data_IF_268419966056
#
_entry.id   IF_268419966056
#
_cell.length_a   1.000
_cell.length_b   1.000
_cell.length_c   1.000
_cell.angle_alpha   90.00
_cell.angle_beta   90.00
_cell.angle_gamma   90.00
#
_symmetry.space_group_name_H-M   'P 1'
#
loop_
_entity.id
_entity.type
_entity.pdbx_description
1 polymer ?
#
# COMPACT_ATOMS: atom_id res chain seq x y z
N UNK A 1 4.58 4.15 8.57
CA UNK A 1 3.16 3.19 8.88
C UNK A 1 2.86 3.07 10.37
N UNK A 2 1.54 3.05 10.87
CA UNK A 2 0.93 2.81 11.88
C UNK A 2 0.81 1.70 12.71
N UNK A 3 1.14 2.06 14.42
CA UNK A 3 0.78 0.65 15.13
C UNK A 3 -0.98 1.22 15.54
N UNK A 4 -1.97 0.55 15.37
CA UNK A 4 -3.13 0.19 15.80
C UNK A 4 -3.66 -0.58 16.81
N UNK A 5 -3.64 0.03 18.17
CA UNK A 5 -4.45 -1.22 18.62
C UNK A 5 -5.38 -0.34 19.78
N UNK A 6 -6.63 -1.22 19.70
CA UNK A 6 -8.03 -0.21 20.68
C UNK A 6 -7.48 -0.75 21.94
N UNK A 7 -7.08 0.60 22.53
CA UNK A 7 -6.29 0.31 24.14
C UNK A 7 -7.06 2.24 24.64
N UNK A 8 -7.15 2.00 25.74
CA UNK A 8 -7.81 2.92 26.60
C UNK A 8 -6.64 3.26 27.72
N UNK A 9 -5.21 2.91 27.46
CA UNK A 9 -4.25 3.19 28.41
C UNK A 9 -3.54 4.61 27.72
N UNK A 10 -2.59 4.80 28.19
CA UNK A 10 -1.26 5.65 27.49
C UNK A 10 -0.01 4.20 27.47
N UNK A 11 0.16 4.26 26.69
CA UNK A 11 0.89 3.18 25.93
C UNK A 11 2.47 3.99 25.53
N UNK A 12 3.49 2.79 26.05
CA UNK A 12 4.14 3.01 24.61
C UNK A 12 4.10 2.53 23.93
N UNK A 13 4.91 2.53 22.80
CA UNK A 13 5.06 1.83 21.33
C UNK A 13 6.68 1.67 21.19
N UNK A 14 6.84 0.57 20.46
CA UNK A 14 8.24 0.66 19.82
C UNK A 14 7.95 -0.53 18.79
N UNK A 15 8.69 0.08 17.84
CA UNK A 15 8.92 -0.71 16.15
C UNK A 15 10.24 -1.52 16.47
N UNK A 16 10.44 -2.91 15.89
CA UNK A 16 10.85 -3.61 15.27
C UNK A 16 11.38 -3.88 13.60
N UNK A 17 12.40 -4.26 13.10
CA UNK A 17 12.71 -4.27 11.82
C UNK A 17 13.49 -5.34 12.06
N UNK A 18 13.51 -6.75 11.28
CA UNK A 18 13.72 -7.74 11.25
C UNK A 18 14.49 -8.50 12.53
N UNK A 19 13.19 -8.30 13.36
CA UNK A 19 13.38 -8.36 14.98
C UNK A 19 13.94 -7.70 15.93
N UNK A 20 14.57 -6.44 15.02
CA UNK A 20 15.67 -5.53 16.21
C UNK A 20 14.78 -4.36 16.27
N UNK A 21 14.69 -3.96 17.46
CA UNK A 21 14.18 -2.45 17.45
C UNK A 21 14.80 -1.06 16.69
N UNK A 22 14.17 -0.84 16.65
CA UNK A 22 14.41 0.83 15.77
C UNK A 22 13.93 1.73 15.75
N UNK A 23 12.60 2.02 16.63
CA UNK A 23 11.68 3.41 16.54
C UNK A 23 10.97 3.15 17.83
N UNK A 24 10.81 4.09 18.88
CA UNK A 24 9.91 4.79 19.84
C UNK A 24 8.73 5.13 18.55
N UNK A 25 7.63 4.87 19.35
CA UNK A 25 5.94 5.68 19.25
C UNK A 25 5.02 5.12 18.21
N UNK A 26 3.77 5.61 18.47
CA UNK A 26 2.89 5.01 17.25
C UNK A 26 3.09 4.91 15.82
N UNK A 27 3.90 6.00 15.19
CA UNK A 27 3.84 5.64 14.00
C UNK A 27 5.68 5.72 13.74
N UNK A 28 5.58 5.06 12.79
CA UNK A 28 7.60 5.29 11.71
C UNK A 28 7.38 5.64 10.46
N UNK A 29 7.93 6.51 10.15
CA UNK A 29 7.93 7.53 8.87
C UNK A 29 9.19 7.08 8.47
N UNK A 30 8.96 6.35 6.96
CA UNK A 30 10.37 6.36 6.78
C UNK A 30 10.32 7.51 5.41
N UNK A 31 11.11 8.58 5.38
CA UNK A 31 11.15 9.75 3.98
C UNK A 31 11.23 9.97 3.21
N UNK A 32 12.53 9.20 2.74
CA UNK A 32 13.25 8.45 1.61
C UNK A 32 13.64 7.24 1.68
N UNK A 33 12.78 6.62 0.96
CA UNK A 33 12.75 5.09 1.63
C UNK A 33 14.23 4.93 0.53
N UNK A 34 14.70 3.96 1.00
CA UNK A 34 16.34 3.41 0.22
C UNK A 34 15.99 1.64 0.31
N UNK A 35 16.89 0.92 -0.68
CA UNK A 35 16.80 -0.63 -0.62
C UNK A 35 17.23 -1.25 1.18
N UNK A 36 17.62 -0.68 1.55
CA UNK A 36 18.21 -0.78 3.29
C UNK A 36 16.96 -1.01 3.94
N UNK A 37 15.88 0.01 3.49
CA UNK A 37 14.87 -0.07 4.24
C UNK A 37 13.93 -1.61 4.15
N UNK A 38 13.92 -2.18 2.84
CA UNK A 38 13.36 -3.36 2.81
C UNK A 38 13.93 -4.53 3.87
N UNK A 39 12.25 -5.03 4.53
CA UNK A 39 12.39 -5.72 5.92
C UNK A 39 11.13 -6.21 5.92
N UNK A 40 11.21 -7.36 7.01
CA UNK A 40 10.13 -7.17 8.38
C UNK A 40 9.56 -6.44 9.29
N UNK A 41 8.71 -6.07 9.65
CA UNK A 41 8.24 -4.74 10.36
C UNK A 41 7.17 -5.06 11.56
N UNK A 42 7.49 -4.91 12.54
CA UNK A 42 6.64 -5.38 13.59
C UNK A 42 6.34 -4.21 14.32
N UNK A 43 5.19 -4.21 15.15
CA UNK A 43 5.22 -3.00 15.97
C UNK A 43 4.84 -3.59 17.52
N UNK A 44 5.06 -3.25 18.88
CA UNK A 44 5.00 -3.94 20.27
C UNK A 44 4.45 -2.59 21.03
N UNK A 45 3.89 -2.88 21.56
CA UNK A 45 3.27 -2.06 23.47
C UNK A 45 3.64 -2.45 24.23
N UNK A 46 3.92 -1.57 25.04
CA UNK A 46 4.30 -2.06 26.95
C UNK A 46 3.69 -3.34 27.44
N UNK A 47 1.96 -3.55 27.29
CA UNK A 47 1.15 -4.92 27.32
C UNK A 47 0.79 -5.84 26.57
N UNK A 48 1.55 -5.27 24.85
CA UNK A 48 1.04 -6.62 23.89
C UNK A 48 2.31 -7.34 23.57
N UNK A 49 1.91 -8.61 23.20
CA UNK A 49 2.91 -8.95 22.17
C UNK A 49 3.03 -8.41 20.59
N UNK A 50 4.14 -8.93 20.09
CA UNK A 50 4.66 -8.43 18.88
C UNK A 50 3.12 -8.37 17.78
N UNK A 51 3.21 -7.42 16.74
CA UNK A 51 1.98 -7.22 16.08
C UNK A 51 2.39 -8.74 14.78
N UNK A 52 1.82 -8.91 14.30
CA UNK A 52 1.72 -9.51 13.16
C UNK A 52 2.91 -9.20 12.13
N UNK A 53 3.53 -9.67 11.44
CA UNK A 53 4.74 -9.02 10.71
C UNK A 53 4.08 -8.46 8.94
N UNK A 54 4.11 -7.40 8.88
CA UNK A 54 4.53 -7.17 7.65
C UNK A 54 5.76 -6.55 6.84
N UNK A 55 5.78 -7.07 5.66
CA UNK A 55 7.11 -6.57 4.86
C UNK A 55 7.27 -5.17 4.14
N UNK A 56 7.82 -4.71 3.95
CA UNK A 56 8.12 -3.49 3.36
C UNK A 56 9.06 -3.91 2.01
N UNK A 57 8.65 -3.87 1.04
CA UNK A 57 9.37 -4.15 -0.39
C UNK A 57 9.78 -2.68 -1.09
N UNK A 58 10.96 -2.22 -1.51
CA UNK A 58 11.00 -0.96 -2.47
C UNK A 58 11.68 -1.46 -3.86
N UNK A 59 10.50 -1.06 -4.75
CA UNK A 59 10.66 -1.28 -5.62
C UNK A 59 11.24 0.04 -6.78
N UNK A 60 11.81 -0.59 -7.85
CA UNK A 60 12.42 0.61 -8.92
C UNK A 60 11.72 1.06 -9.85
N UNK A 61 10.33 1.19 -9.88
CA UNK A 61 9.46 1.35 -11.04
C UNK A 61 9.11 2.72 -10.98
N UNK A 62 8.86 3.13 -12.18
CA UNK A 62 7.96 4.72 -12.43
C UNK A 62 6.86 4.07 -11.93
N UNK A 63 5.70 3.35 -11.32
CA UNK A 63 4.32 3.29 -11.37
C UNK A 63 4.31 2.07 -10.55
N UNK A 64 4.03 2.04 -9.45
CA UNK A 64 2.92 1.03 -8.45
C UNK A 64 1.22 0.91 -8.39
N UNK A 65 1.17 -0.27 -7.91
CA UNK A 65 0.03 -0.17 -7.47
C UNK A 65 0.00 -0.94 -6.00
N UNK A 66 -0.54 0.28 -5.08
CA UNK A 66 -0.49 -0.30 -3.38
C UNK A 66 -2.02 -0.29 -3.69
N UNK A 67 -1.73 -1.87 -2.37
CA UNK A 67 -3.13 -2.40 -2.35
C UNK A 67 -2.76 -2.75 -0.22
N UNK A 68 -4.20 -2.56 0.37
CA UNK A 68 -4.03 -3.16 1.77
C UNK A 68 -3.71 -4.80 1.63
N UNK A 69 -2.46 -4.84 2.82
CA UNK A 69 -2.04 -6.21 2.97
C UNK A 69 -3.08 -7.25 3.43
N UNK A 70 -3.92 -7.04 3.78
CA UNK A 70 -5.28 -7.60 5.19
C UNK A 70 -6.34 -6.90 4.52
N UNK A 71 -7.37 -7.52 3.55
CA UNK A 71 -8.88 -7.35 2.96
C UNK A 71 -10.03 -8.00 3.78
N UNK A 72 -10.86 -8.04 4.10
CA UNK A 72 -11.90 -8.67 4.65
C UNK A 72 -13.02 -8.43 4.50
N UNK A 73 -14.23 -9.14 4.19
CA UNK A 73 -15.30 -8.92 3.39
C UNK A 73 -16.50 -7.85 4.64
N UNK A 74 -16.79 -7.01 3.57
CA UNK A 74 -17.35 -5.16 4.44
C UNK A 74 -16.36 -4.45 4.87
N UNK A 75 -14.97 -4.69 4.27
CA UNK A 75 -13.96 -3.31 4.36
C UNK A 75 -13.79 -2.65 3.45
N UNK A 76 -14.08 -1.24 3.56
CA UNK A 76 -13.95 -0.28 2.62
C UNK A 76 -12.47 0.02 2.21
N UNK A 77 -11.82 0.15 1.07
CA UNK A 77 -10.54 -0.05 0.49
C UNK A 77 -10.38 0.69 -0.57
N UNK A 78 -8.95 1.41 -0.49
CA UNK A 78 -8.20 2.23 -1.27
C UNK A 78 -7.43 1.70 -2.08
N UNK A 79 -7.33 1.26 -3.18
CA UNK A 79 -5.95 1.15 -4.12
C UNK A 79 -5.16 2.39 -4.63
N UNK A 80 -4.10 2.27 -4.55
CA UNK A 80 -3.26 3.66 -5.05
C UNK A 80 -2.48 3.39 -6.34
N UNK A 81 -2.65 3.89 -7.57
CA UNK A 81 -1.60 3.60 -8.69
C UNK A 81 -0.83 4.78 -8.85
N UNK A 82 0.61 5.01 -8.05
CA UNK A 82 1.40 5.64 -7.60
C UNK A 82 2.62 5.67 -8.50
N UNK A 83 3.00 6.79 -8.90
CA UNK A 83 3.95 6.90 -9.82
C UNK A 83 5.38 7.15 -9.11
N UNK A 84 6.58 7.38 -9.62
CA UNK A 84 7.60 7.70 -8.90
C UNK A 84 8.00 9.08 -8.18
N UNK A 85 8.37 9.48 -7.28
CA UNK A 85 8.33 10.72 -6.70
C UNK A 85 9.47 11.43 -7.67
N UNK A 86 8.89 12.72 -7.81
CA UNK A 86 9.49 14.07 -8.78
C UNK A 86 9.57 13.99 -10.30
N UNK A 87 8.31 12.63 -10.87
CA UNK A 87 7.66 12.50 -12.23
C UNK A 87 6.14 13.46 -12.40
N UNK A 88 6.40 13.92 -13.35
CA UNK A 88 4.65 14.78 -13.80
C UNK A 88 3.81 13.25 -14.22
N UNK A 89 2.77 13.20 -13.67
CA UNK A 89 1.48 12.22 -14.37
C UNK A 89 0.70 12.41 -14.92
N UNK A 90 0.09 11.82 -16.33
CA UNK A 90 -1.31 11.98 -16.80
C UNK A 90 -2.42 11.08 -16.51
N UNK A 91 -2.77 10.54 -17.90
CA UNK A 91 -4.07 9.74 -17.26
C UNK A 91 -3.49 8.39 -16.39
N UNK A 92 -4.81 8.28 -15.59
CA UNK A 92 -4.43 6.72 -15.07
C UNK A 92 -5.74 5.72 -15.01
N UNK A 93 -5.52 4.63 -15.55
CA UNK A 93 -6.70 3.89 -16.07
C UNK A 93 -6.63 2.17 -14.84
N UNK A 94 -7.95 2.08 -14.31
CA UNK A 94 -7.86 1.00 -13.72
C UNK A 94 -8.32 -0.36 -14.25
N UNK A 95 -8.24 -1.55 -14.26
CA UNK A 95 -8.54 -2.88 -15.09
C UNK A 95 -8.50 -3.50 -13.85
N UNK A 96 -9.54 -4.30 -13.55
CA UNK A 96 -10.16 -5.74 -12.96
C UNK A 96 -9.95 -7.10 -13.71
N UNK A 97 -9.37 -7.82 -13.36
CA UNK A 97 -9.25 -8.95 -14.67
C UNK A 97 -9.60 -8.76 -16.26
N UNK A 98 -8.65 -7.64 -16.30
CA UNK A 98 -8.54 -7.45 -17.54
C UNK A 98 -9.63 -6.27 -18.34
N UNK A 99 -10.67 -6.38 -17.62
CA UNK A 99 -11.44 -5.53 -17.67
C UNK A 99 -11.44 -3.91 -17.54
N UNK A 100 -11.59 -2.71 -17.93
CA UNK A 100 -11.41 -1.36 -17.46
C UNK A 100 -12.56 -1.23 -16.27
N UNK A 101 -12.10 -0.75 -15.34
CA UNK A 101 -13.21 -0.30 -14.46
C UNK A 101 -13.43 0.99 -13.65
N UNK A 102 -12.38 1.77 -13.94
CA UNK A 102 -12.26 2.87 -14.15
C UNK A 102 -11.24 3.60 -14.74
N UNK A 103 -11.70 5.02 -15.60
CA UNK A 103 -10.56 5.52 -15.70
C UNK A 103 -10.84 7.51 -15.67
N UNK A 104 -9.44 7.72 -15.01
CA UNK A 104 -9.63 8.80 -14.14
C UNK A 104 -8.45 9.99 -15.07
N UNK A 105 -8.52 10.75 -14.57
CA UNK A 105 -6.74 12.10 -14.95
C UNK A 105 -5.80 11.72 -14.42
N UNK A 106 -5.46 13.04 -13.67
CA UNK A 106 -4.50 12.81 -12.74
C UNK A 106 -5.03 11.99 -11.16
N UNK A 107 -6.12 11.96 -11.06
CA UNK A 107 -6.38 11.00 -9.87
C UNK A 107 -6.42 9.78 -9.76
N UNK A 108 -5.31 9.08 -8.85
CA UNK A 108 -4.67 8.25 -8.67
C UNK A 108 -5.02 6.98 -7.57
N UNK A 109 -6.40 6.91 -7.75
CA UNK A 109 -7.27 6.36 -6.76
C UNK A 109 -7.94 5.23 -6.92
N UNK A 110 -8.17 4.10 -6.72
CA UNK A 110 -9.59 3.75 -6.74
C UNK A 110 -10.64 3.33 -5.23
N UNK A 111 -11.10 3.84 -5.30
CA UNK A 111 -12.01 3.16 -3.88
C UNK A 111 -13.34 2.16 -4.33
N UNK A 112 -13.05 0.94 -3.23
CA UNK A 112 -13.56 -0.42 -3.53
C UNK A 112 -14.71 -0.03 -1.98
N UNK A 113 -15.74 0.28 -1.98
CA UNK A 113 -16.47 0.05 -0.85
C UNK A 113 -17.71 -1.62 -0.49
N UNK A 114 -17.02 -1.64 0.71
CA UNK A 114 -18.30 -3.02 0.45
C UNK A 114 -17.82 -4.09 0.66
N UNK A 115 -16.33 -4.51 0.77
CA UNK A 115 -15.74 -5.22 -0.06
C UNK A 115 -16.50 -6.90 0.28
N UNK A 116 -16.86 -7.58 -0.87
CA UNK A 116 -17.02 -8.92 -0.89
C UNK A 116 -16.56 -10.52 -1.67
N UNK A 117 -16.64 -11.34 -1.44
CA UNK A 117 -15.90 -12.29 -2.13
C UNK A 117 -15.46 -11.86 -3.73
N UNK A 118 -16.19 -11.45 -4.64
CA UNK A 118 -16.35 -11.18 -6.30
C UNK A 118 -15.51 -10.29 -6.37
N UNK A 119 -14.61 -9.03 -5.13
CA UNK A 119 -13.72 -8.24 -5.43
C UNK A 119 -12.59 -9.03 -5.01
N UNK A 120 -12.12 -9.68 -4.74
CA UNK A 120 -11.29 -11.20 -5.25
C UNK A 120 -11.05 -11.04 -6.69
N UNK A 121 -9.71 -10.91 -7.36
CA UNK A 121 -9.46 -10.70 -8.53
C UNK A 121 -7.97 -10.16 -8.73
N UNK A 122 -7.56 -9.89 -10.17
CA UNK A 122 -6.54 -9.25 -10.28
C UNK A 122 -6.83 -7.99 -10.93
N UNK A 123 -6.03 -6.58 -9.87
CA UNK A 123 -6.40 -5.52 -10.08
C UNK A 123 -5.12 -4.76 -10.97
N UNK A 124 -4.90 -4.43 -12.07
CA UNK A 124 -3.84 -3.40 -12.42
C UNK A 124 -4.54 -2.27 -12.89
N UNK A 125 -3.16 -1.46 -12.73
CA UNK A 125 -2.61 -0.10 -13.41
C UNK A 125 -2.36 0.39 -14.24
N UNK A 126 -2.26 0.93 -15.22
CA UNK A 126 -1.63 2.13 -16.43
C UNK A 126 -1.79 3.57 -15.80
N UNK A 127 -0.55 3.95 -16.24
CA UNK A 127 -0.48 5.43 -15.87
C UNK A 127 0.33 5.58 -17.19
N UNK A 128 0.16 6.73 -17.64
CA UNK A 128 1.08 7.81 -18.39
C UNK A 128 2.28 8.99 -17.07
N UNK A 129 3.26 8.35 -18.18
CA UNK A 129 4.27 9.10 -16.91
C UNK A 129 5.45 10.19 -17.67
N UNK A 130 5.02 11.37 -17.44
CA UNK A 130 6.27 12.52 -18.26
C UNK A 130 7.68 12.47 -17.83
N UNK A 131 8.46 12.02 -18.90
CA UNK A 131 10.17 11.94 -18.89
C UNK A 131 10.74 12.21 -20.05
N UNK A 132 11.66 12.35 -20.39
CA UNK A 132 12.38 12.88 -21.52
C UNK A 132 11.70 13.91 -22.88
N UNK A 133 10.77 14.92 -21.92
CA UNK A 133 9.74 15.15 -23.29
C UNK A 133 8.87 14.67 -23.76
N UNK A 134 8.62 13.65 -23.34
CA UNK A 134 7.21 12.93 -23.89
C UNK A 134 6.53 11.70 -22.81
N UNK A 135 5.44 11.76 -22.59
CA UNK A 135 5.10 10.48 -22.17
C UNK A 135 5.00 9.03 -22.33
N UNK A 136 5.13 8.36 -21.70
CA UNK A 136 5.41 7.01 -21.63
C UNK A 136 4.50 5.90 -20.63
N UNK A 137 4.17 5.12 -21.16
CA UNK A 137 2.71 4.13 -20.20
C UNK A 137 3.58 3.20 -19.01
N UNK A 138 2.96 2.68 -18.17
CA UNK A 138 3.70 1.97 -16.94
C UNK A 138 2.64 1.40 -16.94
N UNK A 139 2.70 0.10 -16.00
CA UNK A 139 1.55 -0.30 -15.59
C UNK A 139 2.41 -1.34 -14.15
N UNK A 140 1.59 -1.74 -13.00
CA UNK A 140 1.84 -2.44 -12.39
C UNK A 140 0.71 -2.69 -11.65
N UNK A 141 0.67 -4.43 -11.35
CA UNK A 141 -0.61 -5.14 -10.94
C UNK A 141 -0.44 -5.96 -9.22
N UNK A 142 -1.47 -6.31 -8.47
CA UNK A 142 -1.55 -6.78 -7.92
C UNK A 142 -3.03 -7.81 -7.86
N UNK A 143 -2.63 -9.31 -7.02
CA UNK A 143 -3.73 -9.84 -6.60
C UNK A 143 -4.61 -9.45 -5.20
N UNK A 144 -5.55 -8.83 -5.23
CA UNK A 144 -6.37 -8.71 -3.90
C UNK A 144 -6.85 -10.54 -3.50
N UNK A 145 -6.66 -10.61 -2.58
CA UNK A 145 -7.27 -11.78 -1.73
C UNK A 145 -8.16 -11.27 -0.37
N UNK A 146 -9.28 -11.31 -0.75
CA UNK A 146 -10.46 -11.02 0.19
C UNK A 146 -10.68 -12.53 1.16
N UNK A 147 -10.80 -11.91 2.93
CA UNK A 147 -10.83 -13.11 3.47
C UNK A 147 -12.52 -13.17 4.24
N UNK A 148 -12.97 -13.92 4.24
CA UNK A 148 -14.46 -14.25 5.04
C UNK A 148 -14.18 -13.89 6.21
N UNK A 149 -15.48 -13.35 6.19
CA UNK A 149 -15.84 -13.08 7.91
C UNK A 149 -16.58 -14.36 8.82
#
# INVERSE_FOLDING_TARGET
MSCDIKSTVNETYVWYKNGKQIHPGKSYTIQKAQLSDIGRYQCQTSISDKSDSVRLDILNNYVILQAPQYIFEGDDITLRCSQYPGYTAGETIFYKDDNVIQKWGPESELFIENVFMKSFGRYKCTKQVYHDLIYYKYSDEVTLSVQGK
#
